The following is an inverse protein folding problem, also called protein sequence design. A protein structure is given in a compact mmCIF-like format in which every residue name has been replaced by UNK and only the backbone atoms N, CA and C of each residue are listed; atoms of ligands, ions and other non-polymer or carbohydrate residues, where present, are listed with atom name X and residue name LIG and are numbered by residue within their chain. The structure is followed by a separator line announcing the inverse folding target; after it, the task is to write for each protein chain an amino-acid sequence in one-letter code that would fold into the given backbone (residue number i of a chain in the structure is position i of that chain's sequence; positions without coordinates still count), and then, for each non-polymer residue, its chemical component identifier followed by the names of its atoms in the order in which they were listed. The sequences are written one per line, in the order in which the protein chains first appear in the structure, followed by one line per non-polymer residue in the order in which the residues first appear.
data_IF_072209808621
#
_entry.id   IF_072209808621
#
_cell.length_a   1.000
_cell.length_b   1.000
_cell.length_c   1.000
_cell.angle_alpha   90.00
_cell.angle_beta   90.00
_cell.angle_gamma   90.00
#
_symmetry.space_group_name_H-M   'P 1'
#
loop_
_entity.id
_entity.type
_entity.pdbx_description
1 polymer ?
#
# COMPACT_ATOMS: atom_id res chain seq x y z
N UNK A 1 16.18 -15.15 1.80
CA UNK A 1 14.66 -14.60 1.00
C UNK A 1 14.56 -13.54 1.38
N UNK A 2 14.28 -12.65 0.40
CA UNK A 2 13.83 -11.32 0.67
C UNK A 2 12.13 -11.17 0.49
N UNK A 3 10.99 -10.68 0.37
CA UNK A 3 10.04 -10.41 -0.34
C UNK A 3 9.73 -9.04 0.19
N UNK A 4 8.96 -8.50 -0.71
CA UNK A 4 8.23 -7.57 -0.71
C UNK A 4 6.69 -7.38 -0.20
N UNK A 5 5.95 -7.86 0.39
CA UNK A 5 4.75 -7.95 1.07
C UNK A 5 3.62 -7.28 -0.10
N UNK A 6 3.94 -5.84 -0.34
CA UNK A 6 3.09 -5.22 -1.07
C UNK A 6 3.64 -3.90 -1.90
N UNK A 7 3.80 -4.35 -2.93
CA UNK A 7 4.85 -3.59 -4.02
C UNK A 7 3.74 -2.32 -4.58
N UNK A 8 4.21 -0.87 -3.84
CA UNK A 8 3.12 0.03 -4.14
C UNK A 8 2.98 0.55 -5.50
N UNK A 9 3.79 0.68 -6.50
CA UNK A 9 4.53 0.84 -7.68
C UNK A 9 3.68 -0.09 -8.89
N UNK A 10 3.91 -1.03 -8.94
CA UNK A 10 3.61 -2.26 -9.50
C UNK A 10 1.31 -2.58 -9.11
N UNK A 11 1.74 -2.34 -7.92
CA UNK A 11 0.02 -2.76 -7.79
C UNK A 11 0.04 -4.48 -7.16
N UNK A 12 1.41 -5.14 -6.80
CA UNK A 12 1.34 -6.45 -6.43
C UNK A 12 1.10 -6.93 -4.83
N UNK A 13 0.34 -7.53 -4.24
CA UNK A 13 0.42 -8.38 -3.26
C UNK A 13 0.37 -9.16 -2.72
N UNK A 14 1.21 -9.95 -2.13
CA UNK A 14 1.55 -10.89 -1.25
C UNK A 14 0.44 -11.55 -0.25
N UNK A 15 -1.17 -11.67 -0.63
CA UNK A 15 -1.97 -11.75 -0.35
C UNK A 15 -1.86 -12.98 1.06
N UNK A 16 -0.59 -13.85 0.92
CA UNK A 16 -0.37 -15.03 2.28
C UNK A 16 1.01 -14.63 2.36
N UNK A 17 1.45 -15.38 3.65
CA UNK A 17 3.26 -15.38 4.10
C UNK A 17 3.46 -16.52 3.27
N UNK A 18 4.70 -16.15 2.17
CA UNK A 18 5.21 -17.31 1.80
C UNK A 18 5.80 -18.58 2.54
N UNK A 19 5.80 -19.63 2.14
CA UNK A 19 6.76 -20.58 2.42
C UNK A 19 8.02 -20.96 2.16
N UNK A 20 8.90 -20.88 2.95
CA UNK A 20 10.68 -20.62 2.26
C UNK A 20 11.11 -22.11 2.68
N UNK A 21 10.69 -23.14 3.88
CA UNK A 21 11.47 -24.20 4.50
C UNK A 21 12.39 -23.36 6.02
N UNK A 22 13.43 -24.02 5.26
CA UNK A 22 14.17 -23.43 6.47
C UNK A 22 15.35 -22.38 6.18
N UNK A 23 14.64 -21.79 5.45
CA UNK A 23 15.58 -20.23 4.88
C UNK A 23 14.99 -19.57 5.41
N UNK A 24 16.31 -18.25 6.16
CA UNK A 24 15.47 -17.05 6.83
C UNK A 24 14.96 -15.94 5.66
N UNK A 25 13.64 -15.52 5.72
CA UNK A 25 12.71 -14.98 5.25
C UNK A 25 12.84 -13.50 5.90
N UNK A 26 12.86 -12.32 5.21
CA UNK A 26 12.94 -11.07 5.22
C UNK A 26 11.86 -10.50 4.54
N UNK A 27 10.83 -9.55 5.34
CA UNK A 27 9.22 -9.04 4.73
C UNK A 27 9.92 -7.45 5.02
N UNK A 28 9.66 -6.64 3.79
CA UNK A 28 8.77 -5.51 3.97
C UNK A 28 7.38 -5.56 3.60
N UNK A 29 6.97 -4.95 5.00
CA UNK A 29 5.37 -4.53 4.97
C UNK A 29 4.58 -2.96 5.46
N UNK A 30 5.66 -2.29 4.69
CA UNK A 30 5.94 -1.37 4.67
C UNK A 30 4.17 -0.23 4.51
N UNK A 31 3.73 -0.95 3.66
CA UNK A 31 2.72 -0.62 2.20
C UNK A 31 1.07 -1.82 3.01
N UNK A 32 1.34 -3.00 3.94
CA UNK A 32 0.30 -3.73 3.17
C UNK A 32 0.38 -4.62 5.40
N UNK A 33 1.22 -3.81 6.61
CA UNK A 33 0.81 -3.81 7.98
C UNK A 33 -0.44 -3.72 8.00
N UNK A 34 -0.72 -4.34 9.17
CA UNK A 34 -2.20 -4.14 9.65
C UNK A 34 -3.65 -4.07 8.60
N UNK A 35 -2.87 -4.42 7.25
CA UNK A 35 -4.07 -4.92 6.47
C UNK A 35 -4.90 -6.06 6.38
N UNK A 36 -3.82 -7.38 6.95
CA UNK A 36 -4.14 -8.54 6.85
C UNK A 36 -3.62 -8.88 8.03
N UNK A 37 -3.17 -10.19 8.45
CA UNK A 37 -3.06 -11.24 9.70
C UNK A 37 -1.54 -11.71 8.91
N UNK A 38 -0.55 -11.15 9.80
CA UNK A 38 0.56 -12.03 9.64
C UNK A 38 1.26 -12.96 10.42
N UNK A 39 1.15 -14.22 9.84
CA UNK A 39 2.35 -14.91 10.32
C UNK A 39 3.89 -14.75 10.92
N UNK A 40 4.11 -13.83 11.91
CA UNK A 40 5.28 -13.22 12.45
C UNK A 40 6.40 -14.63 12.48
N UNK A 41 6.15 -15.60 12.84
CA UNK A 41 6.83 -16.93 13.03
C UNK A 41 7.74 -17.18 11.80
N UNK A 42 6.85 -17.03 10.41
CA UNK A 42 7.59 -17.23 9.20
C UNK A 42 9.09 -16.60 8.95
N UNK A 43 9.03 -15.03 9.34
CA UNK A 43 9.64 -14.15 9.24
C UNK A 43 11.05 -13.82 10.22
N UNK A 44 12.50 -14.52 10.05
CA UNK A 44 13.80 -13.86 10.39
C UNK A 44 13.28 -12.51 10.98
N UNK A 45 12.78 -11.49 10.11
CA UNK A 45 12.71 -10.31 10.18
C UNK A 45 11.53 -9.62 9.22
N UNK A 46 10.98 -8.79 9.74
CA UNK A 46 10.14 -7.62 8.65
C UNK A 46 10.10 -6.49 9.35
N UNK A 47 9.95 -5.40 8.37
CA UNK A 47 10.01 -4.08 8.90
C UNK A 47 8.92 -3.41 7.95
N UNK A 48 8.82 -2.18 8.55
CA UNK A 48 7.31 -1.50 7.90
C UNK A 48 7.73 -0.09 8.31
N UNK A 49 7.97 0.76 7.27
CA UNK A 49 7.94 2.07 7.51
C UNK A 49 6.83 2.91 8.09
N UNK A 50 6.99 3.56 9.14
CA UNK A 50 5.64 4.27 8.92
C UNK A 50 4.46 4.75 8.12
N UNK A 51 5.67 5.76 7.24
CA UNK A 51 4.82 6.54 6.04
C UNK A 51 3.74 6.21 5.19
N UNK A 52 3.54 5.03 5.29
CA UNK A 52 2.02 4.26 4.60
C UNK A 52 0.94 3.71 5.23
N UNK A 53 0.95 2.75 6.05
CA UNK A 53 -0.31 2.12 6.34
C UNK A 53 0.00 2.31 8.36
N UNK A 54 0.82 2.62 8.65
CA UNK A 54 1.33 2.87 9.73
C UNK A 54 1.02 3.99 10.79
N UNK A 55 1.28 5.28 9.67
CA UNK A 55 1.08 6.28 10.57
C UNK A 55 2.08 7.68 9.43
N UNK A 56 2.50 8.72 10.47
CA UNK A 56 3.16 9.58 9.59
C UNK A 56 4.63 9.17 9.30
N UNK A 57 5.25 10.00 7.94
CA UNK A 57 6.88 9.14 7.57
C UNK A 57 7.63 9.23 9.03
N UNK A 58 8.96 8.78 9.36
CA UNK A 58 9.70 8.96 10.27
C UNK A 58 10.43 7.78 11.44
N UNK A 59 9.63 6.65 11.03
CA UNK A 59 9.49 5.54 11.92
C UNK A 59 10.10 4.47 11.33
N UNK A 60 10.74 3.54 11.63
CA UNK A 60 10.93 2.40 11.01
C UNK A 60 10.31 1.19 12.02
N UNK A 61 9.77 0.40 12.04
CA UNK A 61 9.11 -0.80 12.80
C UNK A 61 9.99 -1.80 12.44
N UNK A 62 10.81 -2.59 13.13
CA UNK A 62 11.22 -4.02 12.96
C UNK A 62 11.21 -4.41 13.92
N UNK A 63 10.53 -6.06 13.17
CA UNK A 63 10.22 -7.21 14.34
C UNK A 63 11.02 -8.51 13.75
N UNK A 64 12.33 -8.89 14.66
CA UNK A 64 13.25 -9.09 14.39
C UNK A 64 13.21 -10.43 15.13
N UNK A 65 13.62 -12.20 14.65
CA UNK A 65 13.52 -13.18 15.56
C UNK A 65 15.01 -12.64 16.54
N UNK A 66 14.53 -13.59 18.01
CA UNK A 66 15.47 -13.02 19.02
C UNK A 66 17.55 -13.69 18.83
N UNK A 67 16.95 -14.67 17.92
CA UNK A 67 18.23 -16.09 18.27
C UNK A 67 19.05 -15.20 17.24
N UNK A 68 18.28 -14.51 16.03
CA UNK A 68 19.47 -13.31 15.39
C UNK A 68 20.65 -12.16 16.07
N UNK A 69 19.79 -11.68 16.64
CA UNK A 69 20.63 -10.39 17.11
C UNK A 69 21.77 -10.01 17.52
N UNK A 70 22.40 -11.43 17.59
CA UNK A 70 24.12 -11.79 17.60
C UNK A 70 24.84 -11.59 16.69
N UNK A 71 24.14 -11.64 15.23
CA UNK A 71 24.95 -11.50 14.04
C UNK A 71 25.31 -10.15 13.27
N UNK A 72 25.59 -9.31 13.83
CA UNK A 72 26.01 -8.28 13.55
C UNK A 72 27.46 -8.21 12.88
N UNK A 73 27.87 -7.21 11.98
CA UNK A 73 29.29 -7.42 11.59
C UNK A 73 29.85 -6.64 12.23
N UNK A 74 31.24 -7.00 12.82
CA UNK A 74 32.19 -6.07 13.72
C UNK A 74 32.16 -4.71 13.31
N UNK A 75 32.12 -4.11 12.09
CA UNK A 75 32.02 -3.33 11.78
C UNK A 75 30.37 -2.62 11.86
N UNK A 76 29.56 -2.88 11.89
CA UNK A 76 28.13 -2.70 12.02
C UNK A 76 28.07 -0.86 12.60
N UNK A 77 28.05 -0.01 11.88
CA UNK A 77 27.69 1.26 13.01
C UNK A 77 26.64 0.91 14.09
N UNK A 78 26.54 1.69 15.16
CA UNK A 78 25.77 1.48 16.30
C UNK A 78 24.63 1.81 16.23
N UNK A 79 24.04 2.91 15.10
CA UNK A 79 22.78 3.03 14.64
C UNK A 79 21.98 2.15 13.80
N UNK A 80 22.63 1.19 13.58
CA UNK A 80 22.21 0.12 12.11
C UNK A 80 22.37 -1.15 13.31
N UNK A 81 22.54 -1.64 14.73
CA UNK A 81 22.94 -2.08 15.29
C UNK A 81 21.31 -2.99 16.34
N UNK A 82 20.98 -3.71 15.38
CA UNK A 82 19.51 -4.06 16.19
C UNK A 82 19.68 -4.88 18.00
N UNK A 83 20.59 -5.66 17.40
CA UNK A 83 20.95 -5.41 19.30
C UNK A 83 21.28 -4.81 20.39
N UNK A 84 22.00 -3.97 19.85
CA UNK A 84 22.28 -2.58 20.88
C UNK A 84 20.77 -1.52 21.39
N UNK A 85 19.45 -1.51 19.86
CA UNK A 85 18.52 -1.35 20.10
C UNK A 85 17.61 -2.28 20.97
N UNK A 86 18.05 -3.37 21.17
CA UNK A 86 16.87 -4.25 21.53
C UNK A 86 17.30 -4.61 23.34
N UNK A 87 18.30 -4.45 23.63
CA UNK A 87 19.35 -4.40 25.01
C UNK A 87 19.05 -3.16 25.55
N UNK A 88 18.52 -1.79 25.45
CA UNK A 88 18.69 -0.72 25.34
C UNK A 88 17.60 -0.35 26.87
N UNK A 89 18.08 -0.25 28.31
CA UNK A 89 17.63 0.17 29.22
C UNK A 89 18.26 1.12 30.10
N UNK A 90 17.02 1.89 31.17
CA UNK A 90 15.41 1.66 31.20
C UNK A 90 14.70 1.85 30.02
N UNK A 91 15.03 2.64 29.55
CA UNK A 91 13.95 2.73 28.03
C UNK A 91 14.27 2.24 26.66
N UNK A 92 13.53 1.08 26.39
CA UNK A 92 13.46 0.80 25.11
C UNK A 92 13.62 1.16 24.07
N UNK A 93 14.48 0.85 22.86
CA UNK A 93 15.07 1.16 21.99
C UNK A 93 15.33 2.93 21.70
N UNK A 94 16.21 3.04 22.69
CA UNK A 94 16.69 4.14 23.36
C UNK A 94 18.09 4.44 22.65
N UNK A 95 18.44 4.32 21.74
CA UNK A 95 20.16 4.36 21.20
C UNK A 95 20.34 5.65 20.85
N UNK A 96 19.51 6.62 20.94
CA UNK A 96 19.47 8.02 20.63
C UNK A 96 19.02 8.88 20.81
N UNK A 97 18.72 9.89 20.62
CA UNK A 97 16.90 10.83 20.77
C UNK A 97 16.11 10.37 19.21
N UNK A 98 15.26 9.89 19.98
CA UNK A 98 13.97 9.39 18.89
C UNK A 98 13.11 10.35 18.80
N UNK A 99 12.08 9.97 17.11
CA UNK A 99 11.48 10.88 16.47
C UNK A 99 10.21 10.50 17.39
N UNK A 100 9.99 11.25 18.57
CA UNK A 100 9.29 11.10 19.61
C UNK A 100 7.74 11.78 19.01
N UNK A 101 7.75 12.67 18.35
CA UNK A 101 6.36 12.84 17.44
C UNK A 101 6.09 11.87 16.94
N UNK A 102 6.60 11.34 16.07
CA UNK A 102 6.17 10.20 14.80
C UNK A 102 6.05 8.84 15.62
N UNK A 103 6.75 8.80 16.79
CA UNK A 103 6.42 7.41 17.31
C UNK A 103 5.01 7.95 18.52
N UNK A 104 4.83 8.88 18.93
CA UNK A 104 3.66 9.10 19.51
C UNK A 104 2.32 9.17 18.59
N UNK A 105 2.54 9.91 17.21
CA UNK A 105 1.57 9.53 16.29
C UNK A 105 1.21 8.12 15.77
N UNK A 106 2.20 7.12 15.85
CA UNK A 106 1.91 5.74 15.24
C UNK A 106 1.17 5.26 16.30
N UNK A 107 1.33 5.33 17.84
CA UNK A 107 0.44 5.19 18.95
C UNK A 107 -0.97 5.42 18.86
N UNK A 108 -0.95 6.69 18.56
CA UNK A 108 -2.23 7.18 18.18
C UNK A 108 -3.43 6.61 17.12
N UNK A 109 -2.78 5.99 15.91
CA UNK A 109 -2.89 5.05 14.95
C UNK A 109 -3.61 4.29 15.01
N UNK A 110 -2.04 3.51 15.91
CA UNK A 110 -3.02 2.02 16.74
C UNK A 110 -3.72 1.89 17.67
N UNK A 111 -3.95 3.15 18.71
CA UNK A 111 -4.84 2.71 19.59
C UNK A 111 -6.94 2.73 18.80
N UNK A 112 -6.44 4.07 17.35
CA UNK A 112 -7.81 4.57 16.71
C UNK A 112 -8.18 3.06 16.23
N UNK A 113 -7.67 2.53 15.44
CA UNK A 113 -7.69 1.40 14.88
C UNK A 113 -8.12 -0.17 16.28
N UNK A 114 -7.40 -0.06 17.55
CA UNK A 114 -8.24 -0.94 18.40
C UNK A 114 -9.45 -0.61 18.83
N UNK A 115 -9.47 0.56 18.97
CA UNK A 115 -10.79 1.54 19.32
C UNK A 115 -11.86 0.93 17.92
N UNK A 116 -11.84 1.36 17.22
CA UNK A 116 -12.85 1.03 16.24
C UNK A 116 -13.37 -0.79 15.94
N UNK A 117 -11.60 -0.81 15.30
CA UNK A 117 -12.39 -2.76 15.18
C UNK A 117 -12.14 -3.91 16.18
N UNK A 118 -11.28 -3.50 17.51
CA UNK A 118 -11.39 -4.50 18.88
C UNK A 118 -12.45 -4.86 19.00
N UNK A 119 -13.84 -4.40 18.84
CA UNK A 119 -15.31 -4.64 19.35
C UNK A 119 -15.50 -5.61 18.66
N UNK A 120 -14.70 -5.73 17.28
CA UNK A 120 -15.13 -6.96 16.15
C UNK A 120 -14.80 -8.17 16.30
N UNK A 121 -14.30 -8.52 17.75
CA UNK A 121 -13.29 -9.56 18.49
C UNK A 121 -11.92 -9.47 17.77
N UNK A 122 -12.04 -10.32 16.13
CA UNK A 122 -10.47 -9.94 16.10
C UNK A 122 -10.31 -8.80 15.14
N UNK A 123 -9.64 -8.20 15.46
CA UNK A 123 -9.44 -6.47 14.51
C UNK A 123 -8.74 -6.79 13.30
N UNK A 124 -7.84 -7.80 12.96
CA UNK A 124 -6.89 -7.62 12.05
C UNK A 124 -7.87 -8.74 10.95
N UNK A 125 -9.06 -9.70 11.60
CA UNK A 125 -9.38 -10.27 10.36
C UNK A 125 -10.79 -8.92 10.20
N UNK A 126 -11.16 -8.08 10.81
CA UNK A 126 -12.19 -7.32 10.52
C UNK A 126 -11.41 -5.74 9.38
N UNK A 127 -10.00 -5.32 9.53
CA UNK A 127 -9.00 -4.69 8.94
C UNK A 127 -9.30 -5.60 7.69
N UNK A 128 -8.52 -6.81 7.44
CA UNK A 128 -9.23 -7.64 5.99
C UNK A 128 -10.27 -7.92 5.50
N UNK A 129 -11.11 -7.87 6.14
CA UNK A 129 -12.71 -7.73 5.47
C UNK A 129 -12.71 -6.67 4.75
N UNK A 130 -12.48 -5.58 5.23
CA UNK A 130 -12.73 -4.14 4.90
C UNK A 130 -11.46 -3.60 3.89
N UNK A 131 -10.31 -4.24 4.06
CA UNK A 131 -9.37 -4.21 3.01
C UNK A 131 -9.70 -4.90 1.58
N UNK A 132 -10.03 -6.14 1.74
CA UNK A 132 -10.64 -7.20 0.57
C UNK A 132 -12.28 -6.04 -0.01
N UNK A 133 -13.02 -5.93 0.99
CA UNK A 133 -14.41 -5.09 0.31
C UNK A 133 -14.24 -3.87 -0.63
N UNK A 134 -12.90 -3.08 -0.13
CA UNK A 134 -12.83 -1.65 -0.47
C UNK A 134 -11.85 -1.62 -1.43
N UNK A 135 -11.16 -2.57 -1.97
CA UNK A 135 -10.38 -2.97 -2.89
C UNK A 135 -11.35 -3.41 -4.23
N UNK A 136 -12.18 -4.38 -3.90
CA UNK A 136 -13.35 -5.02 -4.80
C UNK A 136 -13.91 -4.18 -5.55
N UNK A 137 -14.66 -2.98 -4.48
CA UNK A 137 -15.37 -1.60 -5.44
C UNK A 137 -14.87 -1.10 -6.98
N UNK A 138 -13.20 -0.76 -6.10
CA UNK A 138 -12.40 0.02 -7.17
C UNK A 138 -12.20 -1.04 -8.18
N UNK A 139 -11.70 -2.42 -8.18
CA UNK A 139 -11.52 -3.58 -8.92
C UNK A 139 -12.79 -4.11 -9.96
N UNK A 140 -13.93 -3.82 -9.06
CA UNK A 140 -15.33 -3.71 -10.22
C UNK A 140 -15.33 -3.01 -10.82
N UNK A 141 -15.00 -1.42 -10.82
CA UNK A 141 -14.87 -0.06 -11.75
C UNK A 141 -13.77 -0.75 -13.09
N UNK A 142 -13.08 -1.34 -12.57
CA UNK A 142 -11.67 -1.79 -13.60
C UNK A 142 -12.57 -2.56 -14.39
N UNK A 143 -12.52 -4.06 -14.03
CA UNK A 143 -13.15 -4.74 -14.59
C UNK A 143 -14.47 -5.11 -15.34
N UNK A 144 -15.60 -4.09 -14.99
CA UNK A 144 -16.57 -3.63 -15.82
C UNK A 144 -16.42 -2.60 -16.78
N UNK A 145 -15.24 -2.07 -17.08
CA UNK A 145 -15.23 -0.80 -17.48
C UNK A 145 -14.86 -1.08 -19.46
N UNK A 146 -15.48 -2.57 -19.72
CA UNK A 146 -15.14 -2.53 -20.96
C UNK A 146 -13.79 -2.35 -21.65
N UNK A 147 -12.91 -2.62 -21.00
CA UNK A 147 -11.01 -2.05 -21.29
C UNK A 147 -11.33 -0.46 -21.14
N UNK A 148 -12.05 -0.02 -20.73
CA UNK A 148 -11.48 1.65 -20.43
C UNK A 148 -10.43 1.96 -19.73
N UNK A 149 -10.66 1.01 -18.46
CA UNK A 149 -9.31 0.57 -17.03
C UNK A 149 -8.59 -0.29 -17.56
N UNK A 150 -7.41 -0.27 -17.62
CA UNK A 150 -6.53 -1.53 -17.69
C UNK A 150 -5.71 -1.95 -16.40
N UNK A 151 -5.63 -3.19 -15.68
CA UNK A 151 -4.87 -3.04 -14.84
C UNK A 151 -4.01 -4.14 -15.27
N UNK A 152 -2.89 -4.34 -15.24
CA UNK A 152 -2.24 -5.48 -16.21
C UNK A 152 -1.44 -6.34 -14.67
N UNK A 153 -2.14 -6.48 -13.65
CA UNK A 153 -1.86 -7.89 -12.59
C UNK A 153 -2.53 -8.58 -12.56
N UNK A 154 -2.36 -9.82 -12.14
CA UNK A 154 -3.14 -11.25 -12.35
C UNK A 154 -3.99 -10.85 -10.94
N UNK A 155 -5.79 -11.13 -11.10
CA UNK A 155 -6.48 -10.87 -10.24
C UNK A 155 -5.74 -11.53 -8.91
N UNK A 156 -5.47 -12.85 -9.28
CA UNK A 156 -4.59 -13.23 -7.68
C UNK A 156 -3.63 -12.20 -6.95
N UNK A 157 -3.11 -11.56 -7.53
CA UNK A 157 -1.49 -11.18 -7.18
C UNK A 157 -2.05 -9.37 -6.96
N UNK A 158 -3.40 -9.03 -6.97
CA UNK A 158 -4.05 -7.93 -7.20
C UNK A 158 -3.93 -7.16 -5.66
N UNK A 159 -3.23 -6.22 -5.06
CA UNK A 159 -2.91 -5.36 -4.61
C UNK A 159 -4.25 -4.72 -3.83
N UNK A 160 -4.73 -5.45 -2.30
CA UNK A 160 -6.20 -4.58 -2.05
C UNK A 160 -5.73 -2.89 -1.34
N UNK A 161 -3.68 -2.57 -0.89
CA UNK A 161 -3.92 -1.52 -0.62
C UNK A 161 -3.50 -0.53 -1.94
N UNK A 162 -2.99 -0.68 -3.04
CA UNK A 162 -2.63 0.73 -4.21
C UNK A 162 -2.73 -0.21 -5.27
N UNK A 163 -3.71 0.26 -5.83
CA UNK A 163 -4.68 -0.19 -6.96
C UNK A 163 -3.98 0.57 -8.45
N UNK A 164 -3.06 0.11 -9.10
CA UNK A 164 -2.74 0.81 -10.38
C UNK A 164 -3.57 0.17 -11.18
N UNK A 165 -3.78 1.22 -12.34
CA UNK A 165 -4.39 1.42 -13.62
C UNK A 165 -4.10 2.33 -14.61
N UNK A 166 -3.86 1.84 -15.92
CA UNK A 166 -4.22 2.99 -16.83
C UNK A 166 -5.25 2.98 -18.04
N UNK A 167 -5.23 3.69 -18.92
CA UNK A 167 -6.33 3.67 -19.91
C UNK A 167 -6.29 2.83 -21.06
N UNK A 168 -7.20 1.91 -21.97
CA UNK A 168 -6.62 1.38 -23.27
C UNK A 168 -5.74 2.31 -24.06
N UNK A 169 -5.16 1.38 -24.46
CA UNK A 169 -4.06 1.50 -25.54
C UNK A 169 -4.27 1.27 -27.04
N UNK A 170 -5.37 0.81 -27.41
CA UNK A 170 -5.91 0.11 -28.20
C UNK A 170 -6.50 1.24 -29.05
N UNK A 171 -5.73 1.70 -30.49
CA UNK A 171 -6.52 2.52 -31.14
C UNK A 171 -8.14 2.69 -31.65
N UNK A 172 -8.53 1.26 -31.83
CA UNK A 172 -9.83 1.18 -32.38
C UNK A 172 -10.84 1.62 -31.46
N UNK A 173 -10.09 1.33 -29.95
CA UNK A 173 -11.03 1.55 -28.78
C UNK A 173 -11.02 2.88 -28.69
N UNK A 174 -9.65 3.87 -28.88
CA UNK A 174 -9.47 4.72 -28.44
C UNK A 174 -10.54 6.05 -29.29
N UNK A 175 -10.51 5.32 -31.09
CA UNK A 175 -11.10 5.92 -31.78
C UNK A 175 -12.59 6.08 -31.64
N UNK A 176 -13.41 5.01 -30.69
CA UNK A 176 -14.50 4.75 -30.58
C UNK A 176 -14.94 6.32 -29.24
N UNK A 177 -13.77 6.36 -29.35
CA UNK A 177 -13.93 8.02 -28.18
C UNK A 177 -13.55 9.06 -28.58
N UNK A 178 -13.35 9.00 -30.13
CA UNK A 178 -12.96 10.26 -30.56
C UNK A 178 -11.55 10.72 -30.57
N UNK A 179 -10.40 9.98 -30.35
CA UNK A 179 -9.05 9.86 -30.65
C UNK A 179 -9.23 10.65 -31.56
N UNK A 180 -7.78 11.07 -32.12
CA UNK A 180 -7.15 11.45 -33.02
C UNK A 180 -5.81 11.85 -33.20
N UNK A 181 -5.11 11.41 -31.88
CA UNK A 181 -3.53 11.22 -31.92
C UNK A 181 -2.63 10.43 -31.53
N UNK A 182 -1.65 10.06 -31.53
CA UNK A 182 -0.59 9.24 -30.88
C UNK A 182 -0.80 8.80 -29.88
N UNK A 183 -1.22 7.27 -29.73
CA UNK A 183 -1.07 6.60 -28.25
C UNK A 183 -1.20 6.96 -27.39
N UNK A 184 0.29 6.94 -26.86
CA UNK A 184 0.88 7.40 -25.73
C UNK A 184 0.59 9.35 -25.31
N UNK A 185 0.33 9.94 -25.94
CA UNK A 185 -0.16 11.30 -26.17
C UNK A 185 -1.66 11.09 -25.34
N UNK A 186 -2.55 10.79 -26.24
CA UNK A 186 -3.76 10.27 -25.36
C UNK A 186 -4.00 9.89 -23.94
N UNK A 187 -3.36 8.68 -23.67
CA UNK A 187 -2.79 7.84 -22.34
C UNK A 187 -2.68 8.92 -21.29
N UNK A 188 -1.23 10.13 -21.76
CA UNK A 188 -0.55 11.03 -20.77
C UNK A 188 -2.20 12.17 -20.47
N UNK A 189 -2.92 12.62 -21.74
CA UNK A 189 -4.18 13.10 -21.78
C UNK A 189 -5.22 13.26 -21.07
N UNK A 190 -5.77 11.55 -21.04
CA UNK A 190 -6.88 11.22 -19.98
C UNK A 190 -6.02 11.21 -18.60
N UNK A 191 -5.11 10.39 -18.10
CA UNK A 191 -4.52 10.39 -16.76
C UNK A 191 -4.62 12.05 -16.35
N UNK A 192 -4.49 13.22 -17.24
CA UNK A 192 -4.13 14.40 -16.81
C UNK A 192 -5.52 14.89 -16.28
N UNK A 193 -6.71 14.72 -16.94
CA UNK A 193 -8.15 14.70 -16.99
C UNK A 193 -8.59 14.03 -15.91
N UNK A 194 -8.47 12.53 -15.91
CA UNK A 194 -8.28 11.85 -14.65
C UNK A 194 -8.20 12.21 -12.92
N UNK A 195 -6.69 13.14 -12.91
CA UNK A 195 -5.78 13.52 -11.94
C UNK A 195 -7.43 15.20 -11.44
N UNK A 196 -7.20 15.76 -12.67
CA UNK A 196 -7.93 17.24 -12.49
C UNK A 196 -9.28 17.17 -11.85
N UNK A 197 -10.10 16.05 -12.66
CA UNK A 197 -11.23 16.06 -12.09
C UNK A 197 -11.39 15.52 -10.18
N UNK A 198 -10.36 14.45 -10.15
CA UNK A 198 -9.93 13.69 -9.14
C UNK A 198 -9.97 15.13 -7.96
N UNK A 199 -8.93 16.08 -8.26
CA UNK A 199 -8.64 17.06 -7.69
C UNK A 199 -9.74 17.94 -7.34
N UNK A 200 -10.52 18.57 -8.69
CA UNK A 200 -12.07 19.54 -8.17
C UNK A 200 -12.93 18.56 -7.14
N UNK A 201 -12.80 17.28 -6.62
CA UNK A 201 -14.02 16.78 -5.87
C UNK A 201 -13.12 16.44 -4.53
N UNK A 202 -11.79 17.16 -4.56
CA UNK A 202 -10.83 16.85 -3.30
C UNK A 202 -9.94 15.75 -2.90
N UNK A 203 -10.21 15.29 -4.30
CA UNK A 203 -9.00 13.65 -3.96
C UNK A 203 -7.79 14.26 -4.42
N UNK A 204 -6.85 13.48 -3.78
CA UNK A 204 -5.19 13.64 -4.21
C UNK A 204 -4.43 12.75 -3.95
N UNK A 205 -3.58 12.96 -4.72
CA UNK A 205 -2.53 11.52 -4.60
C UNK A 205 -2.64 10.18 -5.26
N UNK A 206 -3.70 10.77 -6.88
CA UNK A 206 -4.38 9.42 -7.55
C UNK A 206 -3.23 9.36 -8.45
N UNK A 207 -1.70 9.96 -8.73
CA UNK A 207 -0.93 9.92 -9.42
C UNK A 207 -0.40 8.68 -9.28
N UNK A 208 0.09 8.09 -10.61
CA UNK A 208 1.01 6.84 -11.06
C UNK A 208 2.16 7.01 -10.60
N UNK A 209 3.19 6.17 -10.56
CA UNK A 209 4.59 6.36 -10.43
C UNK A 209 5.23 7.35 -11.37
N UNK A 210 6.35 8.20 -11.42
CA UNK A 210 6.68 9.54 -12.65
C UNK A 210 7.47 8.34 -13.41
N UNK A 211 7.49 6.84 -13.36
CA UNK A 211 8.56 6.25 -14.20
C UNK A 211 7.38 5.26 -14.77
N UNK A 212 6.28 5.15 -14.52
CA UNK A 212 5.66 3.80 -14.79
C UNK A 212 3.85 5.03 -15.87
N UNK A 213 3.62 6.15 -14.96
CA UNK A 213 2.35 6.79 -15.47
C UNK A 213 1.53 6.20 -14.48
N UNK A 214 0.31 6.73 -15.67
CA UNK A 214 -1.50 5.58 -14.86
C UNK A 214 -1.57 6.55 -13.54
N UNK A 215 -2.87 5.96 -13.07
CA UNK A 215 -3.07 6.21 -11.66
C UNK A 215 -3.34 4.96 -10.78
N UNK A 216 -2.93 5.19 -9.81
CA UNK A 216 -2.94 4.62 -8.97
C UNK A 216 -3.34 5.24 -7.25
N UNK A 217 -4.35 4.35 -6.85
CA UNK A 217 -5.48 4.68 -5.73
C UNK A 217 -4.88 3.60 -4.31
N UNK A 218 -4.39 4.80 -3.81
CA UNK A 218 -4.04 4.08 -2.08
C UNK A 218 -5.19 3.72 -1.41
N UNK A 219 -5.46 2.85 -0.59
CA UNK A 219 -6.53 2.45 0.02
C UNK A 219 -6.32 1.92 1.38
N UNK A 220 -5.22 2.26 1.76
CA UNK A 220 -4.61 2.23 3.37
C UNK A 220 -5.68 2.45 4.46
N UNK A 221 -5.53 2.01 5.45
CA UNK A 221 -6.16 1.85 6.83
C UNK A 221 -6.94 3.29 7.08
N UNK A 222 -5.81 4.23 6.84
CA UNK A 222 -6.06 5.40 7.20
C UNK A 222 -6.95 6.29 6.15
N UNK A 223 -7.51 5.71 5.18
CA UNK A 223 -8.11 5.95 4.23
C UNK A 223 -9.97 5.71 4.21
N UNK A 224 -10.75 6.89 4.32
CA UNK A 224 -12.16 7.03 4.88
C UNK A 224 -13.11 6.30 3.59
N UNK A 225 -13.85 5.46 4.01
CA UNK A 225 -14.95 4.60 3.51
C UNK A 225 -15.42 5.34 2.30
N UNK A 226 -15.77 7.03 2.59
CA UNK A 226 -16.45 7.79 1.91
C UNK A 226 -15.27 7.99 0.57
N UNK A 227 -13.85 8.53 1.25
CA UNK A 227 -13.21 8.55 -0.08
C UNK A 227 -12.97 7.62 -0.83
N UNK A 228 -12.98 6.18 -0.53
CA UNK A 228 -13.07 4.77 -1.55
C UNK A 228 -14.52 5.21 -2.39
N UNK A 229 -15.55 5.68 -2.06
CA UNK A 229 -17.00 5.92 -2.67
C UNK A 229 -16.65 7.25 -3.72
N UNK A 230 -16.20 8.22 -3.42
CA UNK A 230 -15.78 9.36 -4.05
C UNK A 230 -15.09 8.42 -5.30
N UNK A 231 -13.91 7.76 -5.43
CA UNK A 231 -13.12 7.66 -6.41
C UNK A 231 -14.11 6.51 -7.29
N UNK A 232 -14.95 5.48 -6.28
CA UNK A 232 -16.13 4.42 -7.55
C UNK A 232 -16.63 5.53 -7.70
N UNK A 233 -17.08 6.48 -7.33
CA UNK A 233 -18.00 7.47 -8.42
C UNK A 233 -17.49 8.46 -9.57
N UNK A 234 -16.17 8.82 -9.54
CA UNK A 234 -15.64 9.58 -10.63
C UNK A 234 -14.75 8.34 -11.93
N UNK A 235 -15.14 7.24 -10.70
CA UNK A 235 -14.46 6.17 -11.90
C UNK A 235 -15.69 5.79 -12.95
N UNK A 236 -16.72 5.52 -12.39
CA UNK A 236 -17.93 5.44 -13.37
C UNK A 236 -18.64 6.45 -13.95
N UNK A 237 -18.36 7.43 -13.62
CA UNK A 237 -18.96 8.84 -14.60
C UNK A 237 -17.98 9.24 -15.26
N UNK A 238 -16.32 9.01 -14.72
CA UNK A 238 -15.20 9.63 -16.21
C UNK A 238 -15.46 8.98 -17.44
N UNK A 239 -15.72 7.50 -17.52
CA UNK A 239 -15.89 7.26 -18.98
C UNK A 239 -17.27 8.07 -19.85
N UNK A 240 -18.43 8.51 -19.25
CA UNK A 240 -19.38 9.10 -20.19
C UNK A 240 -19.19 10.54 -19.99
N UNK A 241 -18.18 11.33 -19.62
CA UNK A 241 -17.34 12.28 -19.92
C UNK A 241 -16.45 12.56 -20.70
N UNK A 242 -15.71 11.89 -20.59
CA UNK A 242 -14.52 11.50 -21.91
C UNK A 242 -14.44 10.52 -22.73
N UNK A 243 -16.04 9.69 -23.60
CA UNK A 243 -16.06 9.11 -24.44
C UNK A 243 -17.46 9.25 -25.16
#
# INVERSE_FOLDING_TARGET
MFTCANDTINGLEFLEDPDVGDKLLVGDFTSTLLSRRVQISRYAALYCSSGKNLGPAGVCLVIVRKDLLDRAKAYTPVMLHWKVYAETTPIPSLVNTPPVFAIYTCSLVLKTLQNQWGACGDALEALECRAQARAALVYSCIDRSSGFYVNNVLPENRSRMSICFTFCEDADVQRKWGGSITATVELTLMEHRFRQEAQSRGMSGVEGHPAFGGIRVCLYNGVSDEAVEEVVRLMNEFPALHV
#
